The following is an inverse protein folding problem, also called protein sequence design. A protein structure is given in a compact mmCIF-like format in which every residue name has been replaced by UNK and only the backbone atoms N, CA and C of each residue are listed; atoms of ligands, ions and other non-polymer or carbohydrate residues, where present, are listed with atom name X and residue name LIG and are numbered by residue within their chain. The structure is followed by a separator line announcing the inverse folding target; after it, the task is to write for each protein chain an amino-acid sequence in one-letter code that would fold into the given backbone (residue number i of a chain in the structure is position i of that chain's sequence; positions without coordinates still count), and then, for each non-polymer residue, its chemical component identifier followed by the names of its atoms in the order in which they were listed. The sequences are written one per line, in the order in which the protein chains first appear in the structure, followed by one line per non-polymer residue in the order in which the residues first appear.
data_IF_254209437696
#
_entry.id   IF_254209437696
#
_cell.length_a   1.000
_cell.length_b   1.000
_cell.length_c   1.000
_cell.angle_alpha   90.00
_cell.angle_beta   90.00
_cell.angle_gamma   90.00
#
_symmetry.space_group_name_H-M   'P 1'
#
loop_
_entity.id
_entity.type
_entity.pdbx_description
1 polymer ?
#
# COMPACT_ATOMS: atom_id res chain seq x y z
N UNK A 1 10.56 10.63 -23.67
CA UNK A 1 11.16 9.63 -22.70
C UNK A 1 10.65 10.30 -21.64
N UNK A 2 9.50 9.53 -20.96
CA UNK A 2 8.98 9.89 -19.81
C UNK A 2 9.85 9.39 -18.76
N UNK A 3 10.38 10.01 -17.79
CA UNK A 3 11.11 10.31 -17.09
C UNK A 3 10.84 9.32 -15.57
N UNK A 4 10.89 7.99 -15.47
CA UNK A 4 10.58 7.15 -14.59
C UNK A 4 10.22 8.16 -13.46
N UNK A 5 8.93 8.29 -13.14
CA UNK A 5 8.59 8.80 -11.62
C UNK A 5 9.04 8.03 -10.62
N UNK A 6 10.30 8.58 -9.73
CA UNK A 6 10.72 7.33 -8.81
C UNK A 6 9.99 7.96 -7.50
N UNK A 7 8.55 7.17 -7.34
CA UNK A 7 8.07 7.63 -6.07
C UNK A 7 8.68 7.94 -4.60
N UNK A 8 9.16 8.83 -4.22
CA UNK A 8 9.94 9.48 -3.35
C UNK A 8 9.35 8.64 -1.95
N UNK A 9 9.77 7.63 -1.46
CA UNK A 9 9.49 6.85 -0.64
C UNK A 9 9.76 7.55 0.66
N UNK A 10 9.79 7.70 1.66
CA UNK A 10 10.38 8.36 2.97
C UNK A 10 10.68 7.24 3.92
N UNK A 11 11.68 7.04 4.52
CA UNK A 11 11.76 6.05 5.21
C UNK A 11 11.70 7.10 6.41
N UNK A 12 10.77 7.04 7.14
CA UNK A 12 10.54 7.56 9.01
C UNK A 12 10.97 6.18 9.46
N UNK A 13 11.37 6.26 10.90
CA UNK A 13 11.34 5.38 12.49
C UNK A 13 9.94 4.94 12.56
N UNK A 14 9.15 5.62 11.66
CA UNK A 14 7.50 4.39 12.11
C UNK A 14 7.23 3.32 11.19
N UNK A 15 7.51 3.69 10.00
CA UNK A 15 7.36 3.16 8.54
C UNK A 15 8.46 1.67 8.28
N UNK A 16 9.68 2.20 9.12
CA UNK A 16 11.07 1.37 8.93
C UNK A 16 10.67 0.43 10.30
N UNK A 17 10.02 0.73 10.90
CA UNK A 17 9.19 -0.29 12.28
C UNK A 17 7.95 -0.76 11.98
N UNK A 18 7.05 -0.79 11.42
CA UNK A 18 6.33 -1.19 10.36
C UNK A 18 6.79 -2.20 9.76
N UNK A 19 7.96 -1.98 8.40
CA UNK A 19 8.43 -2.48 7.73
C UNK A 19 8.99 -3.96 8.83
N UNK A 20 9.66 -3.82 9.97
CA UNK A 20 10.11 -4.86 10.30
C UNK A 20 9.50 -5.80 11.30
N UNK A 21 8.31 -5.32 12.15
CA UNK A 21 6.97 -5.86 11.96
C UNK A 21 6.38 -6.87 11.49
N UNK A 22 6.16 -6.15 10.26
CA UNK A 22 5.40 -7.25 9.20
C UNK A 22 5.90 -8.21 8.59
N UNK A 23 7.34 -8.16 8.06
CA UNK A 23 8.13 -9.03 7.93
C UNK A 23 8.28 -10.29 8.90
N UNK A 24 8.33 -10.12 10.20
CA UNK A 24 8.23 -10.91 11.04
C UNK A 24 7.14 -11.64 11.80
N UNK A 25 5.90 -11.11 10.95
CA UNK A 25 4.45 -11.51 11.04
C UNK A 25 4.37 -12.71 10.32
N UNK A 26 5.01 -11.92 8.89
CA UNK A 26 5.16 -13.00 7.88
C UNK A 26 5.92 -14.37 7.75
N UNK A 27 6.58 -13.98 8.01
CA UNK A 27 7.90 -15.25 8.80
C UNK A 27 7.03 -16.52 9.61
N UNK A 28 6.21 -15.54 10.39
CA UNK A 28 5.29 -16.67 11.57
C UNK A 28 3.93 -17.12 11.01
N UNK A 29 3.79 -17.03 9.54
CA UNK A 29 2.41 -17.26 8.95
C UNK A 29 1.17 -16.26 9.60
N UNK A 30 1.44 -15.18 10.23
CA UNK A 30 0.48 -13.88 10.75
C UNK A 30 0.55 -12.53 9.47
N UNK A 31 -1.17 -12.73 9.82
CA UNK A 31 -1.63 -11.17 8.66
C UNK A 31 -1.47 -10.04 9.68
N UNK A 32 -1.41 -9.33 8.83
CA UNK A 32 -1.36 -7.75 9.45
C UNK A 32 -2.43 -6.86 8.35
N UNK A 33 -2.72 -5.77 8.98
CA UNK A 33 -4.17 -4.74 8.32
C UNK A 33 -2.96 -3.24 8.75
N UNK A 34 -2.78 -2.67 7.85
CA UNK A 34 -2.52 -1.30 7.47
C UNK A 34 -3.83 -0.45 7.50
N UNK A 35 -3.70 0.66 8.61
CA UNK A 35 -4.94 1.32 8.22
C UNK A 35 -4.64 2.63 8.32
N UNK A 36 -4.91 3.51 7.61
CA UNK A 36 -4.41 5.15 8.06
C UNK A 36 -5.66 6.01 6.90
N UNK A 37 -5.48 7.07 6.95
CA UNK A 37 -5.83 8.23 5.95
C UNK A 37 -5.54 8.22 4.49
N UNK A 38 -6.50 8.83 3.88
CA UNK A 38 -5.77 9.16 2.52
C UNK A 38 -4.68 9.94 2.32
N UNK A 39 -3.98 9.30 1.43
CA UNK A 39 -2.41 9.62 0.85
C UNK A 39 -1.74 9.72 1.94
N UNK A 40 -1.16 8.79 3.03
CA UNK A 40 -0.67 8.85 4.49
C UNK A 40 0.59 7.99 3.76
N UNK A 41 0.80 7.05 2.85
CA UNK A 41 1.88 6.54 2.23
C UNK A 41 1.50 5.01 2.31
N UNK A 42 0.33 4.26 2.60
CA UNK A 42 0.16 3.05 2.56
C UNK A 42 0.63 2.11 1.40
N UNK A 43 0.48 2.81 0.56
CA UNK A 43 0.56 1.47 -0.68
C UNK A 43 2.04 1.72 -1.26
N UNK A 44 2.90 2.74 -0.52
CA UNK A 44 4.65 2.69 -0.53
C UNK A 44 4.83 1.88 0.55
N UNK A 45 4.09 1.89 1.62
CA UNK A 45 4.35 0.83 2.64
C UNK A 45 4.57 -0.14 1.90
N UNK A 46 2.98 -1.04 1.67
CA UNK A 46 2.86 -2.23 1.18
C UNK A 46 4.26 -2.68 -0.03
N UNK A 47 4.44 -2.00 -0.77
CA UNK A 47 5.83 -2.32 -1.93
C UNK A 47 7.07 -2.49 -1.20
N UNK A 48 7.34 -2.04 -0.22
CA UNK A 48 8.75 -2.08 1.00
C UNK A 48 8.78 -3.32 1.65
N UNK A 49 7.83 -3.89 1.45
CA UNK A 49 7.49 -5.69 2.03
C UNK A 49 8.11 -6.40 1.17
N UNK A 50 9.59 -6.94 1.56
CA UNK A 50 10.04 -7.73 0.64
C UNK A 50 10.34 -9.37 1.70
N UNK A 51 9.25 -10.36 1.70
CA UNK A 51 9.51 -11.15 2.42
C UNK A 51 10.15 -11.99 1.37
N UNK A 52 10.38 -13.31 2.19
CA UNK A 52 11.39 -14.26 1.08
C UNK A 52 10.66 -15.19 0.36
N UNK A 53 9.40 -15.28 1.07
CA UNK A 53 7.99 -15.99 0.03
C UNK A 53 7.74 -15.51 -1.16
N UNK A 54 7.63 -16.11 -1.70
CA UNK A 54 6.71 -15.19 -3.19
C UNK A 54 5.47 -14.25 -2.48
N UNK A 55 5.43 -13.35 -3.71
CA UNK A 55 4.15 -12.35 -2.99
C UNK A 55 2.94 -12.96 -4.51
N UNK A 56 1.89 -12.50 -3.98
CA UNK A 56 1.17 -11.88 -4.38
C UNK A 56 0.09 -10.98 -4.71
N UNK A 57 -0.02 -9.87 -5.53
CA UNK A 57 -1.11 -8.59 -5.12
C UNK A 57 -2.67 -9.21 -5.80
N UNK A 58 -3.44 -8.56 -5.22
CA UNK A 58 -4.58 -8.47 -5.25
C UNK A 58 -5.20 -7.08 -5.46
N UNK A 59 -6.14 -6.96 -6.78
CA UNK A 59 -6.77 -6.23 -7.23
C UNK A 59 -8.05 -6.40 -6.40
N UNK A 60 -8.30 -5.66 -5.90
CA UNK A 60 -9.46 -5.81 -4.97
C UNK A 60 -10.89 -5.53 -5.19
N UNK A 61 -10.92 -4.42 -6.79
CA UNK A 61 -12.44 -4.42 -7.69
C UNK A 61 -12.93 -5.62 -8.24
N UNK A 62 -11.96 -6.60 -8.57
CA UNK A 62 -12.24 -7.82 -9.39
C UNK A 62 -13.07 -8.62 -8.55
N UNK A 63 -13.46 -9.91 -9.69
CA UNK A 63 -14.85 -10.89 -9.15
C UNK A 63 -13.46 -11.72 -8.16
N UNK A 64 -14.31 -12.75 -7.70
CA UNK A 64 -13.40 -13.32 -7.19
C UNK A 64 -12.44 -14.58 -7.85
N UNK A 65 -13.45 -14.73 -9.20
CA UNK A 65 -12.81 -15.81 -9.93
C UNK A 65 -11.50 -15.43 -10.97
N UNK A 66 -11.35 -13.72 -11.24
CA UNK A 66 -10.19 -13.16 -11.84
C UNK A 66 -9.14 -13.30 -10.32
N UNK A 67 -9.62 -12.77 -9.11
CA UNK A 67 -8.84 -12.51 -7.63
C UNK A 67 -8.10 -13.78 -8.14
N UNK A 68 -8.36 -14.89 -8.09
CA UNK A 68 -7.89 -16.51 -7.58
C UNK A 68 -6.85 -16.89 -8.72
N UNK A 69 -7.84 -16.60 -10.56
CA UNK A 69 -6.81 -16.55 -11.35
C UNK A 69 -5.57 -15.75 -11.08
N UNK A 70 -5.63 -14.55 -10.94
CA UNK A 70 -4.53 -13.70 -10.99
C UNK A 70 -3.42 -13.70 -10.18
N UNK A 71 -4.09 -14.74 -8.92
CA UNK A 71 -2.81 -15.42 -7.84
C UNK A 71 -1.83 -16.14 -8.55
N UNK A 72 -2.61 -17.17 -9.24
CA UNK A 72 -2.09 -18.24 -9.55
C UNK A 72 -0.99 -18.17 -10.66
N UNK A 73 -1.71 -17.00 -11.83
CA UNK A 73 -0.55 -16.61 -12.67
C UNK A 73 0.61 -16.14 -12.05
N UNK A 74 0.54 -15.07 -11.40
CA UNK A 74 1.66 -14.82 -10.27
C UNK A 74 2.71 -15.69 -9.57
N UNK A 75 2.06 -16.86 -9.28
CA UNK A 75 2.39 -18.05 -8.32
C UNK A 75 3.06 -18.85 -10.06
N UNK A 76 2.89 -18.43 -10.72
CA UNK A 76 3.41 -19.24 -12.08
C UNK A 76 2.59 -20.41 -13.02
N UNK A 77 1.46 -20.34 -12.05
CA UNK A 77 0.02 -21.06 -12.85
C UNK A 77 -0.66 -20.68 -13.63
N UNK A 78 -0.56 -21.26 -14.68
CA UNK A 78 -1.78 -20.44 -15.53
C UNK A 78 -3.25 -21.45 -15.51
N UNK A 79 -4.04 -20.60 -15.55
CA UNK A 79 -5.60 -21.28 -15.62
C UNK A 79 -5.97 -20.08 -16.72
N UNK A 80 -7.48 -20.71 -16.92
CA UNK A 80 -8.17 -19.99 -17.56
C UNK A 80 -9.38 -19.16 -17.24
N UNK A 81 -8.96 -18.51 -16.69
CA UNK A 81 -9.55 -16.95 -15.96
C UNK A 81 -10.99 -16.93 -16.62
N UNK A 82 -11.56 -17.03 -17.61
CA UNK A 82 -12.85 -17.08 -18.16
C UNK A 82 -14.09 -18.33 -17.58
N UNK A 83 -13.67 -19.14 -17.11
CA UNK A 83 -14.81 -20.03 -16.65
C UNK A 83 -14.55 -20.06 -14.85
N UNK A 84 -15.95 -19.44 -14.87
CA UNK A 84 -16.56 -19.08 -13.58
C UNK A 84 -17.09 -19.73 -12.83
N UNK A 85 -17.38 -21.40 -13.40
CA UNK A 85 -17.63 -22.34 -12.23
C UNK A 85 -16.01 -23.05 -11.33
N UNK A 86 -15.15 -22.67 -12.12
CA UNK A 86 -13.81 -23.24 -11.16
C UNK A 86 -13.04 -22.24 -10.14
N UNK A 87 -13.91 -21.61 -9.19
CA UNK A 87 -13.37 -21.01 -7.75
C UNK A 87 -13.16 -22.11 -6.93
N UNK A 88 -13.84 -23.22 -6.54
CA UNK A 88 -13.39 -23.91 -5.86
C UNK A 88 -12.33 -24.72 -6.10
N UNK A 89 -11.79 -24.71 -7.30
CA UNK A 89 -10.51 -25.67 -8.09
C UNK A 89 -9.56 -24.48 -7.78
N UNK A 90 -9.76 -23.01 -8.26
CA UNK A 90 -8.89 -22.35 -8.49
C UNK A 90 -8.47 -22.02 -6.50
N UNK A 91 -9.07 -22.08 -5.84
CA UNK A 91 -8.72 -21.74 -4.29
C UNK A 91 -7.93 -23.11 -4.06
N UNK A 92 -8.13 -24.67 -4.32
CA UNK A 92 -7.67 -25.62 -3.84
C UNK A 92 -6.25 -25.61 -4.35
N UNK A 93 -5.97 -24.88 -5.69
CA UNK A 93 -4.76 -24.30 -6.42
C UNK A 93 -3.91 -23.40 -5.17
N UNK A 94 -4.27 -22.47 -5.11
CA UNK A 94 -3.75 -21.40 -4.39
C UNK A 94 -3.53 -22.13 -3.28
N UNK A 95 -3.91 -22.57 -2.28
CA UNK A 95 -4.29 -22.80 -0.87
C UNK A 95 -2.92 -24.32 -0.46
N UNK A 96 -2.54 -24.78 -1.88
CA UNK A 96 -1.78 -25.43 -2.36
C UNK A 96 -0.13 -24.89 -2.10
N UNK A 97 -0.50 -23.58 -2.33
CA UNK A 97 0.98 -22.87 -1.98
C UNK A 97 1.41 -22.08 -0.81
N UNK A 98 2.68 -22.23 -1.02
CA UNK A 98 3.63 -21.05 -0.06
C UNK A 98 3.68 -19.70 -0.19
N UNK A 99 2.69 -18.54 0.24
CA UNK A 99 2.79 -17.06 -0.66
C UNK A 99 2.61 -16.15 0.45
N UNK A 100 2.89 -14.60 0.17
CA UNK A 100 2.30 -13.80 0.85
C UNK A 100 1.13 -12.54 -0.01
N UNK A 101 0.20 -12.48 0.38
CA UNK A 101 -0.76 -11.87 -0.29
C UNK A 101 -0.94 -10.42 0.21
N UNK A 102 -0.82 -9.83 -0.66
CA UNK A 102 -0.65 -8.12 -0.63
C UNK A 102 -1.85 -7.55 -1.36
N UNK A 103 -2.48 -6.88 -0.84
CA UNK A 103 -3.72 -6.38 -1.07
C UNK A 103 -4.15 -4.73 -0.69
N UNK A 104 -3.95 -4.19 -1.72
CA UNK A 104 -3.50 -2.57 -1.58
C UNK A 104 -4.92 -2.67 -1.40
N UNK A 105 -6.18 -1.21 -1.30
CA UNK A 105 -7.04 -0.63 -1.12
C UNK A 105 -8.43 -1.85 -0.34
N UNK A 106 -8.13 -2.17 0.28
CA UNK A 106 -8.79 -3.46 1.13
C UNK A 106 -10.25 -2.66 1.33
N UNK A 107 -10.75 -1.75 1.42
CA UNK A 107 -12.02 -1.37 1.65
C UNK A 107 -12.75 -1.02 -0.29
N UNK A 108 -12.15 -1.43 -0.94
CA UNK A 108 -12.99 -1.54 -2.07
C UNK A 108 -13.04 -3.38 -2.55
N UNK A 109 -12.52 -4.11 -1.76
CA UNK A 109 -12.67 -5.84 -1.67
C UNK A 109 -13.88 -6.24 -1.62
N UNK A 110 -14.18 -7.00 -2.85
CA UNK A 110 -16.21 -7.54 -2.75
C UNK A 110 -16.22 -8.58 -1.40
N UNK A 111 -17.34 -8.50 -1.30
CA UNK A 111 -17.62 -9.38 0.31
C UNK A 111 -17.53 -10.56 0.29
N UNK A 112 -17.56 -10.71 -1.47
CA UNK A 112 -18.06 -12.45 -1.19
C UNK A 112 -16.39 -12.94 -1.70
N UNK A 113 -15.51 -12.39 -1.72
CA UNK A 113 -14.41 -12.63 -1.62
C UNK A 113 -13.63 -13.11 -0.03
N UNK A 114 -14.17 -12.70 0.83
CA UNK A 114 -13.52 -13.17 2.35
C UNK A 114 -13.85 -14.29 3.04
N UNK A 115 -14.47 -15.28 2.31
CA UNK A 115 -14.37 -16.69 2.84
C UNK A 115 -13.33 -17.40 2.09
N UNK A 116 -12.83 -16.69 1.24
CA UNK A 116 -11.48 -17.55 0.23
C UNK A 116 -10.72 -16.47 0.72
N UNK A 117 -10.43 -15.71 1.27
CA UNK A 117 -9.28 -15.13 1.99
C UNK A 117 -9.11 -15.92 3.48
N UNK A 118 -10.28 -16.07 4.02
CA UNK A 118 -9.90 -16.58 4.83
C UNK A 118 -9.43 -18.32 5.01
N UNK A 119 -9.93 -18.81 3.94
CA UNK A 119 -8.94 -20.19 3.65
C UNK A 119 -7.46 -19.91 3.29
N UNK A 120 -7.25 -18.91 2.34
CA UNK A 120 -6.11 -18.85 1.72
C UNK A 120 -4.86 -18.71 3.06
N UNK A 121 -5.47 -17.59 4.69
CA UNK A 121 -4.73 -17.24 5.60
C UNK A 121 -4.89 -18.64 6.25
N UNK A 122 -5.63 -19.14 6.35
CA UNK A 122 -5.76 -20.87 7.46
C UNK A 122 -4.78 -21.60 6.85
N UNK A 123 -4.64 -21.69 5.19
CA UNK A 123 -3.47 -22.88 4.79
C UNK A 123 -2.11 -22.22 5.09
N UNK A 124 -2.10 -21.06 5.71
CA UNK A 124 -0.49 -21.03 6.19
C UNK A 124 -0.02 -19.68 5.20
N UNK A 125 -0.84 -19.02 4.56
CA UNK A 125 -0.19 -18.40 3.50
C UNK A 125 -0.73 -16.39 4.41
N UNK A 126 0.03 -16.02 4.54
CA UNK A 126 -0.46 -14.63 5.29
C UNK A 126 -0.78 -13.55 4.46
N UNK A 127 -1.73 -13.01 4.93
CA UNK A 127 -2.00 -11.42 4.20
C UNK A 127 -1.64 -10.01 4.90
N UNK A 128 -1.14 -9.41 3.61
CA UNK A 128 -0.93 -7.85 4.31
C UNK A 128 -1.91 -7.59 3.55
N UNK A 129 -2.35 -6.64 4.01
CA UNK A 129 -4.27 -5.92 3.71
C UNK A 129 -3.22 -4.36 4.03
N UNK A 130 -3.83 -3.51 3.30
CA UNK A 130 -3.92 -1.65 3.68
C UNK A 130 -5.15 -1.08 2.69
N UNK A 131 -5.41 -0.21 3.91
CA UNK A 131 -7.41 -0.02 3.90
C UNK A 131 -7.12 1.61 4.50
N UNK A 132 -8.59 2.36 3.87
CA UNK A 132 -8.41 3.27 4.75
C UNK A 132 -9.17 3.13 5.89
N UNK A 133 -8.94 4.73 6.98
CA UNK A 133 -9.44 4.95 8.38
C UNK A 133 -9.36 6.37 8.27
N UNK A 134 -10.76 6.90 8.04
CA UNK A 134 -10.84 8.00 7.26
C UNK A 134 -12.26 8.78 7.77
N UNK A 135 -12.34 8.13 8.84
CA UNK A 135 -13.82 8.56 9.92
C UNK A 135 -15.13 8.28 8.92
N UNK A 136 -15.40 8.33 7.73
CA UNK A 136 -16.29 7.29 6.71
C UNK A 136 -15.92 6.41 6.25
N UNK A 137 -14.32 6.23 5.63
CA UNK A 137 -14.89 4.40 5.39
C UNK A 137 -13.40 3.81 6.26
N UNK A 138 -13.53 3.07 7.00
CA UNK A 138 -13.03 2.08 8.16
C UNK A 138 -13.09 1.03 7.60
N UNK A 139 -11.79 0.21 7.58
CA UNK A 139 -11.77 -1.18 6.73
C UNK A 139 -11.66 -1.88 8.21
N UNK A 140 -11.32 -0.89 9.65
CA UNK A 140 -11.18 -2.08 10.54
C UNK A 140 -12.87 -2.37 11.62
N UNK A 141 -13.10 -0.60 11.49
CA UNK A 141 -15.11 -1.42 11.65
C UNK A 141 -15.83 -2.36 11.05
N UNK A 142 -15.41 -2.06 9.54
CA UNK A 142 -15.98 -2.91 8.75
C UNK A 142 -15.96 -4.48 8.88
N UNK A 143 -14.41 -4.91 9.16
CA UNK A 143 -14.27 -6.12 9.32
C UNK A 143 -14.31 -6.54 10.80
N UNK A 144 -14.44 -5.75 11.80
CA UNK A 144 -15.07 -5.89 13.09
C UNK A 144 -16.63 -6.75 12.90
N UNK A 145 -17.10 -5.55 12.34
CA UNK A 145 -19.08 -6.09 12.67
C UNK A 145 -19.63 -6.75 11.66
N UNK A 146 -18.95 -7.20 10.09
CA UNK A 146 -19.35 -7.72 8.93
C UNK A 146 -18.25 -9.19 8.64
N UNK A 147 -17.22 -9.41 9.20
CA UNK A 147 -16.21 -10.26 9.29
C UNK A 147 -15.15 -10.92 10.62
N UNK A 148 -15.97 -10.70 11.75
CA UNK A 148 -14.79 -10.71 12.85
C UNK A 148 -13.77 -11.99 12.80
N UNK A 149 -14.31 -13.04 12.00
CA UNK A 149 -13.50 -14.27 11.96
C UNK A 149 -12.24 -13.61 10.70
N UNK A 150 -12.45 -12.47 10.46
CA UNK A 150 -11.24 -12.00 9.22
C UNK A 150 -10.49 -11.41 10.12
N UNK A 151 -11.11 -10.34 10.64
CA UNK A 151 -10.34 -9.05 11.50
C UNK A 151 -9.49 -9.85 12.60
N UNK A 152 -10.11 -10.97 13.27
CA UNK A 152 -9.23 -11.95 14.81
C UNK A 152 -8.24 -11.98 13.77
N UNK A 153 -7.74 -12.05 12.58
CA UNK A 153 -6.67 -12.78 11.79
C UNK A 153 -5.16 -12.03 12.05
N UNK A 154 -5.53 -10.77 11.97
CA UNK A 154 -5.04 -9.26 11.39
C UNK A 154 -4.53 -8.77 12.85
N UNK A 155 -3.26 -8.54 12.71
CA UNK A 155 -2.87 -6.98 13.77
C UNK A 155 -2.99 -5.84 12.98
N UNK A 156 -3.68 -5.17 13.50
CA UNK A 156 -4.09 -3.63 13.25
C UNK A 156 -2.58 -2.66 13.05
N UNK A 157 -2.15 -1.83 12.23
CA UNK A 157 -1.24 -1.04 11.91
C UNK A 157 -1.68 0.12 11.68
N UNK A 158 -2.06 1.17 12.83
CA UNK A 158 -1.91 2.91 11.94
C UNK A 158 -1.38 3.78 11.89
N UNK A 159 -0.99 3.79 10.55
CA UNK A 159 0.00 4.39 9.77
C UNK A 159 -0.47 5.99 9.77
N UNK A 160 0.40 6.89 10.09
CA UNK A 160 -0.09 8.32 10.55
C UNK A 160 1.27 8.92 8.77
N UNK A 161 0.54 9.98 8.53
CA UNK A 161 1.41 10.70 7.76
C UNK A 161 2.52 11.21 7.62
N UNK A 162 3.73 11.35 6.99
CA UNK A 162 5.05 11.47 7.07
C UNK A 162 5.05 13.12 7.92
N UNK A 163 5.79 13.21 8.81
CA UNK A 163 6.08 14.28 9.29
C UNK A 163 7.11 15.26 8.34
N UNK A 164 6.97 16.54 8.42
CA UNK A 164 7.80 17.69 7.61
C UNK A 164 8.90 17.16 7.71
N UNK A 165 9.85 17.23 9.14
CA UNK A 165 10.85 16.76 9.37
C UNK A 165 11.65 15.69 8.49
N UNK A 166 11.25 14.73 8.36
CA UNK A 166 11.22 13.44 7.91
C UNK A 166 11.44 13.46 6.66
N UNK A 167 10.50 14.03 5.93
CA UNK A 167 10.96 14.97 4.35
C UNK A 167 11.62 15.58 4.22
N UNK A 168 12.12 16.83 5.02
CA UNK A 168 13.06 17.69 4.57
C UNK A 168 14.68 17.03 4.81
N UNK A 169 14.80 15.66 5.50
CA UNK A 169 15.65 15.09 5.79
C UNK A 169 16.35 14.16 4.63
N UNK A 170 15.32 13.88 3.70
CA UNK A 170 15.30 13.15 2.42
C UNK A 170 14.95 13.85 1.07
N UNK A 171 14.58 15.17 1.30
CA UNK A 171 14.76 15.90 -0.11
C UNK A 171 16.07 16.65 -0.16
N UNK A 172 17.13 16.12 -0.26
CA UNK A 172 18.14 17.23 -0.67
C UNK A 172 18.33 18.40 -1.86
N UNK A 173 17.27 17.94 -2.59
CA UNK A 173 17.27 19.23 -3.36
C UNK A 173 16.61 20.31 -3.52
N UNK A 174 16.07 19.91 -2.31
CA UNK A 174 14.94 21.40 -1.77
C UNK A 174 15.08 21.77 -0.64
N UNK A 175 15.05 23.49 -0.47
CA UNK A 175 15.24 24.31 0.63
C UNK A 175 14.21 23.29 1.75
N UNK A 176 14.76 23.77 3.14
CA UNK A 176 14.05 23.12 3.75
C UNK A 176 12.27 23.82 4.03
N UNK A 177 13.07 24.99 4.04
CA UNK A 177 11.36 25.92 3.98
C UNK A 177 10.69 25.62 3.00
N UNK A 178 11.26 25.46 1.58
CA UNK A 178 10.36 24.99 0.76
C UNK A 178 9.51 23.63 0.66
N UNK A 179 10.01 22.75 1.67
CA UNK A 179 9.30 21.56 2.05
C UNK A 179 8.37 21.75 2.81
N UNK A 180 8.37 22.68 3.88
CA UNK A 180 7.71 22.93 4.99
C UNK A 180 6.16 23.62 3.92
N UNK A 181 6.25 24.62 3.30
CA UNK A 181 5.44 25.22 2.45
C UNK A 181 4.58 24.31 1.33
N UNK A 182 5.33 23.34 0.74
CA UNK A 182 4.62 22.30 0.05
C UNK A 182 3.91 21.37 0.86
N UNK A 183 4.67 21.03 2.06
CA UNK A 183 3.39 20.07 2.74
C UNK A 183 2.41 20.53 3.45
N UNK A 184 2.75 22.00 4.15
CA UNK A 184 2.03 22.24 4.13
C UNK A 184 0.29 22.73 3.53
N UNK A 185 0.87 22.88 2.05
CA UNK A 185 -0.31 22.88 1.05
C UNK A 185 -0.90 22.10 0.95
N UNK A 186 -0.19 20.46 1.04
CA UNK A 186 -0.59 19.43 0.73
C UNK A 186 -1.79 18.70 1.96
N UNK A 187 -1.54 19.24 3.49
CA UNK A 187 -2.40 19.03 4.24
C UNK A 187 -1.97 17.83 5.16
N UNK A 188 -0.61 17.16 4.48
CA UNK A 188 0.06 15.81 5.09
C UNK A 188 -0.50 14.83 4.10
N UNK A 189 -1.32 15.27 2.89
CA UNK A 189 -1.72 14.36 1.73
C UNK A 189 -0.35 14.23 0.62
N UNK A 190 0.51 13.05 1.14
CA UNK A 190 1.70 12.56 0.46
C UNK A 190 1.67 12.58 -1.39
N UNK A 191 0.49 12.27 -2.05
CA UNK A 191 0.10 12.20 -3.34
C UNK A 191 -0.03 13.95 -3.69
N UNK A 192 -0.58 14.68 -3.16
CA UNK A 192 -0.83 16.23 -3.06
C UNK A 192 1.03 16.66 -3.16
N UNK A 193 1.29 16.42 -2.07
CA UNK A 193 3.02 17.16 -2.04
C UNK A 193 3.73 16.34 -3.18
N UNK A 194 3.58 14.83 -3.50
CA UNK A 194 4.63 14.51 -4.68
C UNK A 194 4.47 15.35 -6.20
N UNK A 195 2.95 16.02 -6.00
CA UNK A 195 2.57 16.53 -7.59
C UNK A 195 3.22 17.68 -7.11
N UNK A 196 3.05 18.38 -6.36
CA UNK A 196 3.61 19.70 -5.59
C UNK A 196 5.04 20.46 -5.94
N UNK A 197 5.88 18.71 -5.65
CA UNK A 197 7.13 18.89 -5.66
C UNK A 197 7.84 18.36 -7.45
N UNK A 198 6.87 17.58 -8.14
CA UNK A 198 6.83 17.45 -9.02
C UNK A 198 6.91 18.67 -10.31
N UNK A 199 6.28 19.60 -9.72
CA UNK A 199 5.63 21.17 -10.44
C UNK A 199 6.94 21.82 -10.20
N UNK A 200 7.77 22.14 -9.06
CA UNK A 200 8.52 22.44 -8.57
C UNK A 200 10.18 22.01 -8.82
N UNK A 201 9.86 21.13 -9.10
CA UNK A 201 10.92 20.54 -9.66
C UNK A 201 11.38 20.89 -11.05
N UNK A 202 10.30 20.31 -11.89
CA UNK A 202 10.25 20.69 -13.40
C UNK A 202 10.27 22.72 -13.59
N UNK A 203 9.82 23.27 -12.83
CA UNK A 203 10.32 24.56 -12.87
C UNK A 203 11.60 25.01 -12.22
N UNK A 204 12.22 24.42 -11.60
CA UNK A 204 13.59 24.76 -10.86
C UNK A 204 14.52 24.27 -12.05
N UNK A 205 14.08 23.18 -12.95
CA UNK A 205 14.89 23.15 -14.44
C UNK A 205 14.87 24.18 -15.53
N UNK A 206 14.05 24.96 -15.32
CA UNK A 206 13.41 25.66 -16.53
C UNK A 206 14.34 27.03 -15.73
N UNK A 207 14.44 27.39 -14.69
CA UNK A 207 15.09 28.81 -14.21
C UNK A 207 16.50 27.92 -14.16
N UNK A 208 17.35 27.38 -14.07
CA UNK A 208 18.29 26.87 -14.54
C UNK A 208 18.50 27.10 -12.93
N UNK A 209 17.80 26.28 -11.96
CA UNK A 209 18.04 26.29 -10.45
C UNK A 209 18.86 25.29 -10.22
N UNK A 210 20.04 24.95 -9.58
CA UNK A 210 20.57 23.40 -8.53
C UNK A 210 19.66 23.00 -7.37
N UNK A 211 18.47 23.91 -7.14
CA UNK A 211 17.46 23.42 -6.39
C UNK A 211 15.91 24.32 -6.14
N UNK A 212 15.18 23.31 -5.67
CA UNK A 212 14.04 24.00 -5.55
C UNK A 212 14.10 24.99 -4.25
N UNK A 213 14.02 26.23 -4.64
CA UNK A 213 13.74 27.41 -3.34
C UNK A 213 12.27 27.80 -3.38
N UNK A 214 12.71 28.65 -1.47
CA UNK A 214 11.07 28.96 -1.09
C UNK A 214 10.32 29.52 -2.20
N UNK A 215 11.38 30.61 -2.84
CA UNK A 215 10.67 32.02 -4.31
C UNK A 215 10.18 30.54 -5.50
N UNK A 216 10.58 29.40 -5.69
CA UNK A 216 9.65 28.52 -6.54
C UNK A 216 8.40 27.91 -5.85
N UNK A 217 8.56 27.22 -4.68
CA UNK A 217 7.64 27.00 -4.17
C UNK A 217 6.49 27.64 -3.78
N UNK A 218 6.70 29.02 -3.77
CA UNK A 218 5.57 29.94 -3.47
C UNK A 218 5.07 29.67 -4.56
N UNK A 219 5.29 29.78 -6.30
CA UNK A 219 4.51 29.57 -6.63
C UNK A 219 3.00 28.79 -6.96
N UNK A 220 3.30 27.52 -6.61
CA UNK A 220 2.33 26.94 -6.65
C UNK A 220 1.66 26.64 -5.69
N UNK A 221 1.52 27.35 -4.51
CA UNK A 221 0.81 26.84 -3.08
C UNK A 221 -0.38 28.22 -3.35
#
# INVERSE_FOLDING_TARGET
MIANRKEIYVKDKLRESFINVINNRIERGKSSLIIGTYGCGKTGLLRQIKPKKRVAWVNSVQPVHLILANILDQLGRKVNARNLQNKGLYLDMVTEQSFVLLIDEANDLRPEFYPYLKRIIDSGSPAVMAGLDDGKRNIEAYLSENVPDIHSRFRILKLQSVGSEDLKASMTRFEPDAVDILYGAAGGNMRIFHDLCDDCADKAVEMKSEKVTVAIAVMFV
#
